data_IF_797990569722
#
_entry.id   IF_797990569722
#
_cell.length_a   1.000
_cell.length_b   1.000
_cell.length_c   1.000
_cell.angle_alpha   90.00
_cell.angle_beta   90.00
_cell.angle_gamma   90.00
#
_symmetry.space_group_name_H-M   'P 1'
#
loop_
_entity.id
_entity.type
_entity.pdbx_description
1 polymer ?
#
# COMPACT_ATOMS: atom_id res chain seq x y z
N UNK A 1 -74.83 25.26 -24.93
CA UNK A 1 -74.40 26.10 -23.83
C UNK A 1 -74.00 24.98 -23.02
N UNK A 2 -73.21 25.33 -22.37
CA UNK A 2 -72.43 24.27 -21.54
C UNK A 2 -70.74 24.21 -21.73
N UNK A 3 -69.91 24.92 -20.71
CA UNK A 3 -68.37 24.81 -20.67
C UNK A 3 -67.85 24.10 -19.82
N UNK A 4 -67.26 23.25 -20.89
CA UNK A 4 -66.39 22.53 -19.45
C UNK A 4 -64.93 22.87 -19.82
N UNK A 5 -63.84 23.32 -18.60
CA UNK A 5 -62.97 22.94 -17.95
C UNK A 5 -62.32 21.98 -17.83
N UNK A 6 -61.10 21.52 -18.47
CA UNK A 6 -60.35 20.81 -18.58
C UNK A 6 -59.17 21.40 -17.29
N UNK A 7 -59.07 21.11 -16.56
CA UNK A 7 -57.65 21.47 -15.59
C UNK A 7 -56.65 20.35 -15.66
N UNK A 8 -55.61 20.96 -16.31
CA UNK A 8 -54.26 20.19 -16.70
C UNK A 8 -53.53 20.21 -15.27
N UNK A 9 -53.16 18.96 -15.31
CA UNK A 9 -52.07 18.79 -14.07
C UNK A 9 -50.88 18.62 -14.79
N UNK A 10 -49.65 19.63 -14.23
CA UNK A 10 -48.36 19.63 -14.34
C UNK A 10 -47.92 18.73 -13.67
N UNK A 11 -47.03 17.76 -13.90
CA UNK A 11 -46.63 16.43 -13.11
C UNK A 11 -44.97 17.79 -13.03
N UNK A 12 -44.32 18.14 -12.35
CA UNK A 12 -43.30 18.37 -11.74
C UNK A 12 -42.33 16.92 -11.44
N UNK A 13 -41.46 16.22 -12.70
CA UNK A 13 -40.05 15.72 -11.91
C UNK A 13 -39.44 16.58 -11.30
N UNK A 14 -39.36 16.28 -9.92
CA UNK A 14 -38.22 16.63 -9.81
C UNK A 14 -36.60 15.40 -9.98
N UNK A 15 -35.90 16.06 -11.23
CA UNK A 15 -34.45 15.04 -11.40
C UNK A 15 -33.71 15.80 -10.03
N UNK A 16 -33.81 14.75 -8.78
CA UNK A 16 -32.20 14.85 -8.20
C UNK A 16 -30.85 14.26 -9.59
N UNK A 17 -30.21 14.96 -9.62
CA UNK A 17 -28.99 14.95 -10.34
C UNK A 17 -27.94 14.68 -9.02
N UNK A 18 -27.95 13.93 -8.45
CA UNK A 18 -26.34 13.13 -8.30
C UNK A 18 -25.44 13.74 -8.40
N UNK A 19 -24.66 15.23 -8.16
CA UNK A 19 -23.38 15.16 -8.81
C UNK A 19 -22.25 14.18 -8.02
N UNK A 20 -22.03 12.89 -8.05
CA UNK A 20 -20.65 12.43 -7.67
C UNK A 20 -20.11 13.20 -8.59
N UNK A 21 -19.12 13.65 -7.32
CA UNK A 21 -17.48 14.41 -7.66
C UNK A 21 -16.97 13.45 -7.81
N UNK A 22 -16.64 13.03 -9.06
CA UNK A 22 -15.21 12.60 -9.24
C UNK A 22 -13.93 13.55 -8.57
N UNK A 23 -13.28 12.87 -7.42
CA UNK A 23 -12.38 13.85 -7.55
C UNK A 23 -11.19 13.45 -8.57
N UNK A 24 -11.25 14.49 -9.14
CA UNK A 24 -9.90 14.33 -9.88
C UNK A 24 -8.62 14.42 -9.33
N UNK A 25 -8.05 13.32 -9.45
CA UNK A 25 -6.36 13.02 -8.82
C UNK A 25 -5.45 14.16 -9.86
N UNK A 26 -5.46 15.60 -8.90
CA UNK A 26 -5.09 16.75 -9.28
C UNK A 26 -3.22 16.34 -8.80
N UNK A 27 -2.42 17.00 -9.71
CA UNK A 27 -1.11 16.72 -9.67
C UNK A 27 -1.06 17.04 -8.45
N UNK A 28 -0.72 16.59 -7.31
CA UNK A 28 -0.56 17.01 -6.00
C UNK A 28 1.40 17.84 -6.30
N UNK A 29 1.15 18.71 -5.91
CA UNK A 29 2.09 19.93 -5.88
C UNK A 29 3.31 18.98 -5.10
N UNK A 30 4.70 18.81 -5.25
CA UNK A 30 5.71 17.94 -4.58
C UNK A 30 5.76 18.87 -3.30
N UNK A 31 5.51 17.93 -2.18
CA UNK A 31 4.98 18.36 -0.80
C UNK A 31 6.34 18.53 -0.33
N UNK A 32 6.63 20.15 0.93
CA UNK A 32 7.68 20.62 1.36
C UNK A 32 8.85 20.02 1.56
N UNK A 33 9.93 20.48 0.81
CA UNK A 33 11.52 19.79 1.29
C UNK A 33 11.91 19.68 2.83
N UNK A 34 11.09 20.65 3.31
CA UNK A 34 11.54 21.06 5.09
C UNK A 34 10.93 19.69 5.75
N UNK A 35 9.94 18.89 5.51
CA UNK A 35 9.40 17.85 6.08
C UNK A 35 10.08 16.53 5.92
N UNK A 36 11.16 16.69 4.69
CA UNK A 36 12.24 15.22 4.80
C UNK A 36 13.40 15.42 5.22
N UNK A 37 14.07 14.55 5.54
CA UNK A 37 15.02 14.37 6.40
C UNK A 37 15.76 14.05 5.31
N UNK A 38 17.28 14.09 5.40
CA UNK A 38 18.49 13.76 4.23
C UNK A 38 18.53 12.23 3.38
N UNK A 39 17.70 11.32 4.31
CA UNK A 39 17.43 10.08 3.92
C UNK A 39 16.40 9.63 2.86
N UNK A 40 15.90 10.74 2.72
CA UNK A 40 14.23 10.72 1.92
C UNK A 40 14.84 11.77 0.75
N UNK A 41 16.12 12.07 0.38
CA UNK A 41 16.38 13.36 -0.49
C UNK A 41 17.82 12.42 -1.08
N UNK A 42 17.91 13.21 -2.52
CA UNK A 42 18.66 12.41 -3.58
C UNK A 42 20.44 13.15 -2.57
N UNK A 43 21.13 12.14 -1.95
CA UNK A 43 22.58 12.74 -1.74
C UNK A 43 23.35 12.69 -2.92
N UNK A 44 24.71 13.70 -2.42
CA UNK A 44 25.70 13.45 -3.37
C UNK A 44 26.61 12.36 -3.49
N UNK A 45 27.05 11.63 -4.48
CA UNK A 45 27.95 9.81 -4.12
C UNK A 45 26.99 9.43 -3.68
N UNK A 46 25.80 9.28 -3.76
CA UNK A 46 24.82 7.49 -3.31
C UNK A 46 24.41 7.70 -4.80
N UNK A 47 24.79 6.15 -5.14
CA UNK A 47 24.39 5.63 -6.51
C UNK A 47 23.02 5.40 -6.54
N UNK A 48 22.21 5.53 -7.61
CA UNK A 48 20.97 5.14 -7.94
C UNK A 48 21.09 4.22 -8.40
N UNK A 49 19.33 2.95 -7.87
CA UNK A 49 19.08 1.92 -8.15
C UNK A 49 18.06 2.34 -9.81
N UNK A 50 18.17 1.39 -10.38
CA UNK A 50 17.21 1.19 -11.87
C UNK A 50 16.07 0.55 -11.74
N UNK A 51 15.41 0.85 -12.43
CA UNK A 51 13.97 0.80 -12.31
C UNK A 51 13.22 0.41 -13.80
N UNK A 52 12.96 -1.03 -13.70
CA UNK A 52 12.31 -1.45 -14.59
C UNK A 52 10.85 -1.39 -14.63
N UNK A 53 10.13 -1.42 -15.85
CA UNK A 53 8.53 -1.25 -15.69
C UNK A 53 7.91 -2.91 -16.59
N UNK A 54 6.99 -3.31 -16.19
CA UNK A 54 6.20 -4.81 -16.05
C UNK A 54 4.77 -4.62 -16.32
N UNK A 55 3.94 -5.33 -17.24
CA UNK A 55 2.26 -4.95 -17.21
C UNK A 55 2.12 -6.58 -17.41
N UNK A 56 1.29 -6.83 -16.65
CA UNK A 56 0.20 -7.87 -16.23
C UNK A 56 -1.11 -7.64 -17.49
N UNK A 57 -1.35 -8.17 -18.79
CA UNK A 57 -2.09 -7.98 -19.37
C UNK A 57 -3.86 -7.94 -19.25
N UNK A 58 -3.59 -9.07 -18.56
CA UNK A 58 -4.54 -10.04 -18.05
C UNK A 58 -4.75 -10.84 -16.71
N UNK A 59 -4.77 -10.71 -15.69
CA UNK A 59 -4.35 -11.35 -14.28
C UNK A 59 -5.28 -12.72 -14.07
N UNK A 60 -4.44 -13.64 -14.00
CA UNK A 60 -5.26 -14.79 -13.42
C UNK A 60 -5.91 -15.04 -12.16
N UNK A 61 -5.24 -14.25 -11.54
CA UNK A 61 -5.83 -14.04 -9.92
C UNK A 61 -7.54 -13.11 -9.91
N UNK A 62 -7.16 -12.14 -10.53
CA UNK A 62 -8.39 -10.78 -11.19
C UNK A 62 -8.67 -11.00 -12.42
N UNK A 63 -9.34 -11.79 -12.90
CA UNK A 63 -9.60 -11.89 -14.39
C UNK A 63 -10.68 -10.82 -14.95
N UNK A 64 -9.91 -10.44 -16.12
CA UNK A 64 -10.28 -8.69 -16.24
C UNK A 64 -9.75 -7.81 -16.24
N UNK A 65 -9.00 -7.82 -15.02
CA UNK A 65 -7.61 -6.74 -15.09
C UNK A 65 -6.74 -7.00 -15.27
N UNK A 66 -5.95 -5.98 -15.30
CA UNK A 66 -4.46 -5.88 -15.89
C UNK A 66 -3.64 -4.93 -14.66
N UNK A 67 -2.41 -4.96 -14.70
CA UNK A 67 -2.12 -4.38 -13.45
C UNK A 67 -0.40 -3.82 -14.08
N UNK A 68 0.06 -3.00 -13.96
CA UNK A 68 1.13 -2.33 -13.97
C UNK A 68 1.90 -2.33 -13.09
N UNK A 69 3.30 -2.60 -12.76
CA UNK A 69 4.36 -2.34 -11.44
C UNK A 69 5.75 -2.61 -12.27
N UNK A 70 6.47 -2.00 -11.22
CA UNK A 70 7.91 -1.93 -11.19
C UNK A 70 8.32 -2.44 -10.19
N UNK A 71 9.67 -2.51 -10.95
CA UNK A 71 10.67 -3.55 -9.99
C UNK A 71 11.53 -2.65 -10.06
N UNK A 72 12.96 -1.89 -8.77
CA UNK A 72 13.47 -1.20 -8.05
C UNK A 72 14.55 -2.22 -7.91
N UNK A 73 15.73 -2.17 -8.83
CA UNK A 73 17.04 -2.95 -8.09
C UNK A 73 18.00 -2.03 -7.77
N UNK A 74 18.94 -1.77 -6.60
CA UNK A 74 19.70 -1.72 -6.00
C UNK A 74 20.89 -1.15 -6.82
N UNK A 75 21.76 -0.24 -7.00
CA UNK A 75 23.42 -0.18 -7.68
C UNK A 75 23.99 -1.21 -7.28
N UNK A 76 23.65 -1.69 -5.78
CA UNK A 76 25.09 -2.58 -4.64
C UNK A 76 24.32 -3.56 -5.47
N UNK A 77 23.46 -4.11 -6.17
CA UNK A 77 22.92 -5.41 -6.37
C UNK A 77 23.95 -6.08 -7.15
N UNK A 78 24.47 -7.57 -6.96
CA UNK A 78 25.43 -8.32 -7.11
C UNK A 78 24.79 -9.77 -7.29
N UNK A 79 24.30 -10.39 -8.51
CA UNK A 79 23.98 -11.61 -8.95
C UNK A 79 24.33 -13.00 -8.22
N UNK A 80 25.50 -12.45 -7.68
CA UNK A 80 26.48 -13.88 -6.91
C UNK A 80 25.76 -13.29 -5.84
N UNK A 81 24.95 -12.67 -5.14
CA UNK A 81 24.71 -12.77 -3.83
C UNK A 81 23.32 -12.23 -3.57
N UNK A 82 22.38 -13.16 -3.35
CA UNK A 82 20.97 -13.14 -3.20
C UNK A 82 20.17 -11.88 -3.08
N UNK A 83 19.50 -11.01 -3.29
CA UNK A 83 18.81 -9.58 -2.25
C UNK A 83 17.64 -10.02 -1.55
N UNK A 84 17.43 -9.50 -0.36
CA UNK A 84 16.07 -9.43 0.19
C UNK A 84 14.96 -8.51 -0.44
N UNK A 85 13.68 -8.75 -0.67
CA UNK A 85 12.62 -8.50 -1.12
C UNK A 85 11.50 -7.37 0.01
N UNK A 86 10.94 -6.47 -0.62
CA UNK A 86 9.79 -5.68 -0.35
C UNK A 86 9.11 -5.24 -1.18
N UNK A 87 7.87 -5.38 -1.31
CA UNK A 87 6.73 -5.08 -1.83
C UNK A 87 5.94 -3.70 -1.43
N UNK A 88 5.98 -2.92 -2.32
CA UNK A 88 4.53 -1.92 -2.07
C UNK A 88 3.66 -1.88 -2.87
N UNK A 89 1.94 -1.77 -1.88
CA UNK A 89 1.26 -1.33 -3.25
C UNK A 89 0.78 -0.20 -3.59
N UNK A 90 0.15 0.50 -4.14
CA UNK A 90 -0.29 1.86 -4.75
C UNK A 90 1.47 2.23 -5.35
N UNK A 91 2.03 1.55 -6.33
CA UNK A 91 3.61 0.99 -6.50
C UNK A 91 3.98 2.64 -7.23
N UNK A 92 2.86 3.32 -8.42
CA UNK A 92 3.16 3.83 -8.95
C UNK A 92 3.44 5.41 -7.54
N UNK A 93 3.06 5.61 -6.69
CA UNK A 93 3.11 6.49 -5.94
C UNK A 93 4.02 6.45 -5.06
N UNK A 94 4.67 5.46 -4.44
CA UNK A 94 5.57 4.97 -4.03
C UNK A 94 6.76 5.11 -4.60
N UNK A 95 6.82 4.61 -5.86
CA UNK A 95 8.44 4.87 -6.08
C UNK A 95 8.90 5.90 -7.00
N UNK A 96 8.00 6.91 -6.96
CA UNK A 96 8.20 7.96 -7.22
C UNK A 96 9.23 8.61 -6.27
N UNK A 97 10.84 9.37 -7.23
CA UNK A 97 11.95 10.02 -6.73
C UNK A 97 11.48 11.66 -5.80
N UNK A 98 11.05 12.18 -6.67
CA UNK A 98 10.47 13.44 -6.37
C UNK A 98 9.07 13.41 -5.69
N UNK A 99 8.02 12.26 -5.24
CA UNK A 99 7.10 11.88 -5.48
C UNK A 99 7.10 12.38 -3.28
N UNK A 100 5.58 12.03 -3.11
CA UNK A 100 5.17 11.80 -1.60
C UNK A 100 5.99 10.78 -0.52
N UNK A 101 6.09 9.72 -1.10
CA UNK A 101 6.70 8.54 -0.51
C UNK A 101 7.84 8.43 -0.56
N UNK A 102 9.10 9.18 -1.28
CA UNK A 102 10.25 9.06 -2.19
C UNK A 102 10.99 7.00 -1.63
N UNK A 103 10.47 5.94 -1.70
CA UNK A 103 10.76 5.00 -1.44
C UNK A 103 12.76 4.30 -1.94
N UNK A 104 12.13 4.95 -3.31
CA UNK A 104 13.59 4.59 -4.20
C UNK A 104 14.86 5.49 -4.14
N UNK A 105 14.54 6.58 -3.45
CA UNK A 105 15.63 7.53 -2.77
C UNK A 105 15.73 7.53 -1.67
N UNK A 106 14.91 6.45 -0.71
CA UNK A 106 15.23 5.89 0.80
C UNK A 106 16.20 4.85 0.48
N UNK A 107 15.60 3.72 -0.22
CA UNK A 107 16.10 3.19 -0.63
C UNK A 107 17.89 2.89 -1.19
N UNK A 108 18.39 3.40 -2.04
CA UNK A 108 19.71 4.20 -2.39
C UNK A 108 20.29 4.67 -1.30
N UNK A 109 19.66 5.82 -0.36
CA UNK A 109 20.86 6.14 0.96
C UNK A 109 20.79 4.72 1.54
N UNK A 110 19.91 4.30 2.24
CA UNK A 110 20.27 3.46 3.28
C UNK A 110 20.96 1.99 3.17
N UNK A 111 20.72 1.67 1.24
CA UNK A 111 21.78 0.79 1.38
C UNK A 111 23.30 1.15 0.89
N UNK A 112 23.31 2.69 0.49
CA UNK A 112 24.33 2.90 0.35
C UNK A 112 25.47 2.92 1.45
N UNK A 113 24.26 3.65 2.78
CA UNK A 113 25.08 3.63 4.15
C UNK A 113 25.11 2.44 5.08
N UNK A 114 24.69 0.97 4.54
CA UNK A 114 24.99 -0.51 5.13
C UNK A 114 23.98 -0.43 6.51
N UNK A 115 23.45 0.79 6.54
CA UNK A 115 21.78 0.56 7.26
C UNK A 115 20.70 -0.08 6.81
N UNK A 116 20.55 -0.92 5.94
CA UNK A 116 19.42 -1.79 5.10
C UNK A 116 20.17 -2.92 4.54
N UNK A 117 19.90 -4.50 4.31
CA UNK A 117 20.75 -5.30 3.33
C UNK A 117 20.16 -4.55 1.84
N UNK A 118 20.59 -5.38 1.14
CA UNK A 118 20.63 -5.14 -0.46
C UNK A 118 18.96 -5.49 -0.66
N UNK A 119 18.36 -4.69 -1.28
CA UNK A 119 16.60 -4.64 -1.31
C UNK A 119 16.45 -4.41 -2.35
N UNK A 120 16.12 -5.72 -3.21
CA UNK A 120 15.33 -5.41 -4.19
C UNK A 120 13.82 -5.31 -4.17
N UNK A 121 13.48 -3.88 -4.41
CA UNK A 121 11.54 -3.45 -4.48
C UNK A 121 10.52 -3.45 -5.51
N UNK A 122 9.50 -4.20 -5.21
CA UNK A 122 8.52 -3.87 -6.33
C UNK A 122 7.71 -3.42 -5.55
N UNK A 123 7.08 -2.36 -6.63
CA UNK A 123 6.06 -1.20 -6.69
C UNK A 123 4.83 -1.73 -7.27
N UNK A 124 3.80 -2.17 -7.08
CA UNK A 124 2.26 -2.57 -7.55
C UNK A 124 1.33 -2.08 -7.45
N UNK A 125 0.63 -1.32 -8.91
CA UNK A 125 -0.38 -0.61 -9.06
C UNK A 125 -1.86 -1.71 -8.64
N UNK A 126 -2.60 -1.30 -8.36
CA UNK A 126 -4.02 -2.24 -8.18
C UNK A 126 -4.65 -2.42 -9.80
N UNK A 127 -5.21 -3.19 -9.78
CA UNK A 127 -5.85 -3.64 -11.24
C UNK A 127 -6.90 -2.73 -11.82
N UNK A 128 -6.98 -2.15 -12.94
CA UNK A 128 -7.62 -1.71 -13.56
C UNK A 128 -8.67 -2.42 -14.69
N UNK A 129 -9.98 -2.45 -15.02
CA UNK A 129 -10.49 -2.99 -15.81
C UNK A 129 -9.90 -2.97 -17.29
N UNK A 130 -9.90 -4.03 -17.67
CA UNK A 130 -9.65 -3.73 -19.43
C UNK A 130 -10.66 -3.89 -20.12
N UNK A 131 -11.76 -3.96 -19.44
CA UNK A 131 -13.10 -2.99 -20.14
C UNK A 131 -13.20 -1.77 -20.16
N UNK A 132 -13.40 -1.00 -21.67
CA UNK A 132 -13.53 0.39 -20.96
C UNK A 132 -15.13 0.72 -21.72
N UNK A 133 -15.22 2.09 -20.90
CA UNK A 133 -16.47 2.94 -21.33
C UNK A 133 -16.62 3.55 -22.25
N UNK A 134 -18.32 4.27 -22.60
CA UNK A 134 -17.96 4.96 -23.87
C UNK A 134 -17.32 5.90 -24.26
N UNK A 135 -16.43 6.36 -23.18
CA UNK A 135 -15.48 7.71 -23.09
C UNK A 135 -13.77 7.17 -23.35
N UNK A 136 -13.94 5.73 -23.81
CA UNK A 136 -12.99 4.63 -23.98
C UNK A 136 -11.90 4.78 -22.64
N UNK A 137 -12.03 5.55 -21.25
CA UNK A 137 -11.31 5.08 -20.05
C UNK A 137 -12.11 3.47 -19.26
N UNK A 138 -10.81 2.55 -18.79
CA UNK A 138 -11.25 1.68 -17.68
C UNK A 138 -12.62 2.26 -16.81
N UNK A 139 -12.97 1.21 -16.93
CA UNK A 139 -14.91 1.26 -16.16
C UNK A 139 -14.79 1.07 -14.53
N UNK A 140 -13.20 0.48 -14.24
CA UNK A 140 -13.45 0.32 -12.64
C UNK A 140 -11.92 0.02 -12.35
N UNK A 141 -11.87 0.52 -10.92
CA UNK A 141 -10.30 0.67 -10.02
C UNK A 141 -10.53 -0.77 -9.36
N UNK A 142 -9.70 -1.49 -9.43
CA UNK A 142 -10.09 -2.45 -8.40
C UNK A 142 -9.65 -2.90 -7.29
N UNK A 143 -8.84 -1.76 -7.07
CA UNK A 143 -8.18 -1.58 -5.33
C UNK A 143 -9.20 -2.18 -4.37
N UNK A 144 -9.85 -1.83 -4.12
CA UNK A 144 -10.84 -2.15 -2.78
C UNK A 144 -11.04 -3.24 -2.59
N UNK A 145 -10.94 -3.98 -3.79
CA UNK A 145 -11.48 -5.77 -4.07
C UNK A 145 -10.29 -6.92 -3.72
N UNK A 146 -8.97 -5.99 -4.31
CA UNK A 146 -7.77 -6.30 -4.08
C UNK A 146 -7.01 -6.26 -2.79
N UNK A 147 -7.29 -5.13 -2.58
CA UNK A 147 -6.02 -4.71 -0.87
C UNK A 147 -7.36 -4.60 0.33
N UNK A 148 -8.52 -4.43 -0.01
CA UNK A 148 -9.29 -4.76 1.90
C UNK A 148 -10.05 -5.92 1.99
N UNK A 149 -10.22 -6.68 0.86
CA UNK A 149 -10.61 -8.27 0.92
C UNK A 149 -9.16 -8.71 1.97
N UNK A 150 -10.13 -9.49 2.84
CA UNK A 150 -9.37 -10.07 4.62
C UNK A 150 -9.33 -11.37 3.85
N UNK A 151 -8.56 -12.12 2.69
CA UNK A 151 -8.26 -13.25 2.03
C UNK A 151 -7.02 -13.50 1.21
N UNK A 152 -6.55 -14.43 1.14
CA UNK A 152 -5.16 -14.89 0.71
C UNK A 152 -5.01 -14.51 -0.96
N UNK A 153 -5.91 -14.18 -1.54
CA UNK A 153 -5.95 -13.81 -3.16
C UNK A 153 -4.39 -12.76 -3.42
N UNK A 154 -5.11 -11.97 -2.86
CA UNK A 154 -3.85 -10.54 -3.35
C UNK A 154 -2.40 -11.34 -3.06
N UNK A 155 -2.35 -11.80 -2.03
CA UNK A 155 -0.84 -12.79 -1.81
C UNK A 155 -0.58 -14.06 -2.78
N UNK A 156 -1.81 -14.39 -3.11
CA UNK A 156 -1.78 -15.42 -4.07
C UNK A 156 -1.32 -14.72 -5.44
N UNK A 157 -1.55 -13.39 -6.17
CA UNK A 157 -1.46 -12.46 -7.54
C UNK A 157 -0.19 -12.28 -7.20
N UNK A 158 0.66 -11.75 -6.01
CA UNK A 158 1.71 -11.23 -5.91
C UNK A 158 3.21 -12.59 -6.31
N UNK A 159 2.83 -13.69 -5.80
CA UNK A 159 3.29 -14.95 -5.83
C UNK A 159 3.38 -15.78 -6.81
N UNK A 160 2.31 -15.80 -7.55
CA UNK A 160 2.43 -16.59 -8.49
C UNK A 160 2.20 -15.47 -9.88
N UNK A 161 2.31 -14.79 -9.69
CA UNK A 161 1.82 -13.81 -11.44
C UNK A 161 3.09 -12.52 -11.35
N UNK A 162 3.39 -11.96 -10.03
CA UNK A 162 4.64 -10.97 -9.98
C UNK A 162 5.71 -11.52 -9.88
N UNK A 163 6.29 -12.62 -8.92
CA UNK A 163 7.31 -12.89 -8.30
C UNK A 163 7.64 -13.74 -9.26
N UNK A 164 7.10 -14.57 -9.92
CA UNK A 164 8.09 -15.19 -11.12
C UNK A 164 9.07 -14.47 -12.16
N UNK A 165 8.20 -13.70 -12.42
CA UNK A 165 9.31 -12.57 -13.46
C UNK A 165 10.03 -11.45 -12.21
N UNK A 166 9.71 -11.22 -11.11
CA UNK A 166 11.10 -10.52 -10.66
C UNK A 166 12.08 -11.38 -10.33
N UNK A 167 11.99 -12.85 -10.40
CA UNK A 167 13.07 -13.99 -10.22
C UNK A 167 13.79 -14.24 -11.53
N UNK A 168 13.01 -13.91 -12.77
CA UNK A 168 14.27 -13.49 -13.84
C UNK A 168 15.28 -12.26 -13.98
N UNK A 169 15.04 -11.66 -13.20
CA UNK A 169 15.83 -9.94 -13.25
C UNK A 169 17.28 -10.01 -11.67
N UNK A 170 16.24 -10.45 -10.49
CA UNK A 170 17.17 -10.90 -9.80
C UNK A 170 16.82 -12.24 -8.60
N UNK A 171 17.98 -12.16 -8.08
CA UNK A 171 18.24 -13.39 -7.71
C UNK A 171 17.66 -13.28 -6.05
N UNK A 172 16.27 -13.64 -5.45
CA UNK A 172 15.77 -13.30 -4.19
C UNK A 172 16.70 -14.48 -2.76
N UNK A 173 16.44 -13.73 -1.76
CA UNK A 173 16.87 -14.63 -0.78
C UNK A 173 15.32 -15.91 -0.83
N UNK A 174 15.80 -17.06 -0.39
CA UNK A 174 14.24 -17.96 0.39
C UNK A 174 13.73 -18.08 1.54
N UNK A 175 14.22 -17.09 2.61
CA UNK A 175 14.61 -16.85 3.84
C UNK A 175 13.25 -16.06 3.82
N UNK A 176 11.75 -16.24 4.60
CA UNK A 176 11.06 -15.56 4.98
C UNK A 176 11.13 -13.74 5.39
N UNK A 177 12.12 -13.84 6.40
CA UNK A 177 12.54 -13.21 7.12
C UNK A 177 13.14 -11.92 6.05
N UNK A 178 13.91 -12.20 4.94
CA UNK A 178 14.48 -11.47 3.88
C UNK A 178 13.10 -10.89 2.99
N UNK A 179 12.18 -10.86 3.49
CA UNK A 179 10.30 -10.29 2.77
C UNK A 179 9.83 -9.94 3.63
N UNK A 180 9.41 -8.37 3.15
CA UNK A 180 8.60 -7.40 3.30
C UNK A 180 7.94 -6.74 2.62
N UNK A 181 6.43 -6.47 3.14
CA UNK A 181 5.12 -6.01 2.22
C UNK A 181 5.21 -5.08 2.80
N UNK A 182 4.61 -3.80 2.36
CA UNK A 182 4.44 -2.64 2.96
C UNK A 182 3.52 -1.65 1.98
N UNK A 183 2.39 -0.64 2.57
CA UNK A 183 2.05 -0.03 1.89
C UNK A 183 1.38 1.54 2.89
N UNK A 184 0.25 2.30 2.36
CA UNK A 184 -0.61 3.32 3.39
C UNK A 184 -2.20 2.81 2.48
N UNK A 185 -3.28 2.97 4.23
CA UNK A 185 -4.34 3.02 3.83
C UNK A 185 -4.84 1.78 3.77
N UNK A 186 -5.32 1.26 2.58
CA UNK A 186 -5.78 0.04 2.13
C UNK A 186 -4.58 -0.78 1.56
N UNK A 187 -3.57 -0.35 1.43
CA UNK A 187 -2.44 -1.20 0.68
C UNK A 187 -1.90 -1.39 2.41
N UNK A 188 -1.95 -0.96 3.21
CA UNK A 188 -1.19 -1.14 4.71
C UNK A 188 -2.10 -2.67 5.19
N UNK A 189 -3.36 -2.53 4.96
CA UNK A 189 -3.97 -3.46 5.09
C UNK A 189 -3.82 -4.80 4.31
N UNK A 190 -3.62 -4.84 3.15
CA UNK A 190 -3.36 -5.89 2.16
C UNK A 190 -1.85 -6.00 2.56
N UNK A 191 -1.01 -5.03 3.31
CA UNK A 191 0.58 -5.79 3.31
C UNK A 191 0.29 -6.33 4.62
N UNK A 192 -0.75 -6.39 5.95
CA UNK A 192 -1.30 -6.83 6.93
C UNK A 192 -1.65 -8.21 6.81
N UNK A 193 -2.46 -8.61 5.50
CA UNK A 193 -3.47 -9.22 5.38
C UNK A 193 -2.27 -10.50 4.36
N UNK A 194 -0.93 -9.71 4.20
CA UNK A 194 -0.54 -11.07 2.69
C UNK A 194 0.52 -11.62 3.72
N UNK A 195 1.10 -10.88 5.09
CA UNK A 195 1.72 -11.76 5.73
C UNK A 195 0.94 -12.69 6.93
N UNK A 196 -0.52 -12.20 7.20
CA UNK A 196 -1.15 -13.07 8.16
C UNK A 196 -1.58 -14.21 7.30
N UNK A 197 -1.83 -14.45 5.87
CA UNK A 197 -2.59 -15.38 5.52
C UNK A 197 -1.05 -16.48 5.02
N UNK A 198 0.02 -15.78 4.96
CA UNK A 198 1.20 -16.68 3.98
C UNK A 198 2.51 -15.96 5.53
N UNK A 199 2.71 -16.32 6.44
CA UNK A 199 3.69 -15.97 7.42
C UNK A 199 5.64 -16.63 6.61
N UNK A 200 4.94 -17.57 6.00
CA UNK A 200 6.09 -18.55 5.52
C UNK A 200 6.86 -17.45 4.63
N UNK A 201 6.29 -16.48 3.60
CA UNK A 201 6.50 -16.14 2.57
C UNK A 201 6.81 -14.66 2.99
N UNK A 202 6.16 -14.06 4.03
CA UNK A 202 6.39 -12.26 4.20
C UNK A 202 6.46 -12.26 6.09
N UNK A 203 7.30 -11.51 6.29
CA UNK A 203 7.66 -11.42 7.80
C UNK A 203 7.95 -10.52 8.77
N UNK A 204 7.44 -9.15 7.76
CA UNK A 204 7.62 -7.62 8.03
C UNK A 204 6.98 -6.95 7.04
N UNK A 205 6.04 -6.51 8.24
CA UNK A 205 4.84 -5.41 7.57
C UNK A 205 5.16 -3.83 8.18
N UNK A 206 4.89 -3.26 6.76
CA UNK A 206 4.98 -1.53 6.89
C UNK A 206 3.76 -1.74 6.49
N UNK A 207 2.79 -1.03 8.18
CA UNK A 207 1.51 -0.72 7.88
C UNK A 207 1.42 1.10 7.68
N UNK A 208 1.22 1.89 7.25
CA UNK A 208 1.07 3.11 7.59
C UNK A 208 -0.76 3.48 7.29
N UNK A 209 -1.33 4.52 8.39
CA UNK A 209 -2.79 4.53 8.13
C UNK A 209 -3.77 3.37 8.04
N UNK A 210 -3.71 2.20 8.31
CA UNK A 210 -3.92 0.86 7.73
C UNK A 210 -5.42 1.20 8.08
N UNK A 211 -6.28 0.59 7.00
CA UNK A 211 -7.74 0.12 7.02
C UNK A 211 -8.37 -1.23 7.63
N UNK A 212 -7.95 -1.01 8.85
CA UNK A 212 -8.50 -1.65 10.00
C UNK A 212 -9.32 -1.19 10.31
N UNK A 213 -10.86 -0.62 9.73
CA UNK A 213 -11.82 -0.05 9.54
C UNK A 213 -12.70 -0.90 9.23
N UNK A 214 -14.60 -0.48 9.29
CA UNK A 214 -15.31 -1.61 8.69
C UNK A 214 -15.56 -1.23 6.99
N UNK A 215 -14.30 -1.90 6.34
CA UNK A 215 -14.32 -1.94 4.56
C UNK A 215 -13.71 -3.51 4.50
N UNK A 216 -14.53 -4.11 4.00
CA UNK A 216 -14.67 -5.88 3.64
C UNK A 216 -14.19 -6.56 4.55
N UNK A 217 -14.46 -5.92 5.79
CA UNK A 217 -14.12 -6.85 7.30
C UNK A 217 -12.83 -6.59 7.62
N UNK A 218 -12.34 -5.12 7.56
CA UNK A 218 -10.77 -5.42 7.97
C UNK A 218 -10.53 -5.12 9.52
N UNK A 219 -12.07 -4.46 9.80
CA UNK A 219 -12.30 -4.56 11.53
C UNK A 219 -12.25 -5.37 11.99
N UNK A 220 -12.20 -7.17 11.33
CA UNK A 220 -12.07 -8.13 12.57
C UNK A 220 -10.75 -8.36 12.53
N UNK A 221 -9.65 -7.70 12.01
CA UNK A 221 -8.41 -7.70 12.15
C UNK A 221 -7.69 -7.79 13.74
N UNK A 222 -8.17 -6.66 14.75
CA UNK A 222 -8.13 -6.87 16.09
C UNK A 222 -8.09 -8.09 17.10
N UNK A 223 -9.50 -8.65 16.64
CA UNK A 223 -10.17 -9.63 17.05
C UNK A 223 -9.74 -11.21 16.63
N UNK A 224 -9.12 -11.18 15.50
CA UNK A 224 -8.40 -12.09 14.53
C UNK A 224 -7.30 -12.33 15.02
N UNK A 225 -6.44 -11.59 15.36
CA UNK A 225 -4.78 -11.30 15.94
C UNK A 225 -5.40 -11.93 17.43
N UNK A 226 -6.36 -11.52 18.05
CA UNK A 226 -6.44 -11.91 19.64
C UNK A 226 -6.85 -13.25 19.57
N UNK A 227 -7.73 -14.10 19.13
CA UNK A 227 -8.16 -15.31 18.52
C UNK A 227 -6.81 -16.28 18.11
N UNK A 228 -6.11 -15.91 17.22
CA UNK A 228 -5.06 -17.30 16.32
C UNK A 228 -3.66 -17.18 17.52
N UNK A 229 -3.60 -18.31 17.01
CA UNK A 229 -1.92 -19.01 17.33
C UNK A 229 -0.91 -17.54 16.92
N UNK A 230 0.09 -17.42 17.48
CA UNK A 230 1.04 -15.91 16.75
C UNK A 230 1.44 -16.75 15.88
N UNK A 231 1.75 -15.83 15.30
CA UNK A 231 2.23 -15.92 13.68
C UNK A 231 3.82 -15.34 13.66
N UNK A 232 4.97 -15.56 13.13
CA UNK A 232 6.30 -14.83 13.73
C UNK A 232 6.35 -14.01 11.95
N UNK A 233 5.36 -12.51 12.61
CA UNK A 233 5.20 -10.98 12.04
C UNK A 233 5.95 -10.20 12.60
N UNK A 234 6.80 -9.56 12.42
CA UNK A 234 6.93 -8.19 12.45
C UNK A 234 5.95 -7.16 11.66
N UNK A 235 5.93 -6.13 12.36
CA UNK A 235 4.65 -4.84 12.14
C UNK A 235 5.29 -3.65 12.41
N UNK A 236 5.76 -2.65 11.62
CA UNK A 236 5.78 -1.33 12.17
C UNK A 236 4.50 -0.51 11.30
N UNK A 237 3.81 -0.13 12.38
CA UNK A 237 2.72 0.51 12.46
C UNK A 237 2.51 2.07 12.58
N UNK A 238 2.00 2.50 11.44
CA UNK A 238 2.03 4.28 12.03
C UNK A 238 0.52 4.76 11.69
N UNK A 239 0.13 5.65 11.86
CA UNK A 239 -1.33 6.40 12.10
C UNK A 239 -0.84 7.83 12.12
N UNK A 240 -1.90 8.54 11.53
CA UNK A 240 -1.91 10.70 11.84
C UNK A 240 -2.83 10.52 13.05
N UNK A 241 -2.65 11.23 13.82
CA UNK A 241 -3.53 12.07 14.83
C UNK A 241 -4.60 12.86 14.31
N UNK A 242 -4.80 13.34 13.38
CA UNK A 242 -5.90 13.61 12.51
C UNK A 242 -6.05 12.87 11.15
N UNK A 243 -6.14 11.83 11.71
CA UNK A 243 -6.20 10.83 10.36
C UNK A 243 -8.06 10.24 10.12
N UNK A 244 -8.18 9.98 8.75
CA UNK A 244 -9.76 10.41 8.48
C UNK A 244 -10.50 9.44 9.38
N UNK A 245 -11.89 10.28 9.52
CA UNK A 245 -13.22 9.84 10.45
C UNK A 245 -14.10 9.69 9.20
N UNK A 246 -14.77 8.24 8.88
CA UNK A 246 -16.09 8.26 7.82
C UNK A 246 -16.94 7.50 8.72
N UNK A 247 -18.09 8.86 8.43
CA UNK A 247 -19.34 8.33 8.68
C UNK A 247 -19.75 6.29 7.94
N UNK A 248 -20.35 5.28 9.49
CA UNK A 248 -20.07 4.09 8.87
C UNK A 248 -18.89 3.50 9.03
N UNK A 249 -17.80 3.61 8.86
CA UNK A 249 -16.44 3.24 8.34
C UNK A 249 -15.94 3.52 9.55
N UNK A 250 -15.85 4.51 10.48
CA UNK A 250 -15.27 5.02 11.36
C UNK A 250 -14.14 5.59 11.56
N UNK A 251 -13.04 6.11 13.09
CA UNK A 251 -11.88 6.63 12.82
C UNK A 251 -11.02 5.66 12.86
N UNK A 252 -9.76 6.09 11.18
CA UNK A 252 -8.56 5.45 11.46
C UNK A 252 -7.57 5.15 12.40
N UNK A 253 -7.73 6.21 13.50
CA UNK A 253 -6.64 6.80 14.24
C UNK A 253 -7.14 5.31 15.43
N UNK A 254 -8.56 5.15 16.05
CA UNK A 254 -9.02 4.71 16.75
C UNK A 254 -8.82 3.27 16.07
N UNK A 255 -9.59 2.64 14.94
CA UNK A 255 -8.96 1.46 14.46
C UNK A 255 -7.20 0.67 14.41
N UNK A 256 -6.88 1.97 14.41
CA UNK A 256 -5.11 1.37 14.02
C UNK A 256 -4.69 1.21 15.78
N UNK A 257 -5.53 1.69 16.56
CA UNK A 257 -4.98 1.86 17.85
C UNK A 257 -5.32 0.70 18.68
N UNK A 258 -6.35 0.01 18.37
CA UNK A 258 -7.35 -1.07 18.22
C UNK A 258 -6.46 -2.15 17.96
N UNK A 259 -5.96 -2.08 16.75
CA UNK A 259 -4.84 -2.96 16.28
C UNK A 259 -3.78 -3.17 16.91
N UNK A 260 -3.26 -1.92 16.97
CA UNK A 260 -1.88 -1.75 17.76
C UNK A 260 -2.23 -2.52 19.51
N UNK A 261 -3.26 -2.33 20.21
CA UNK A 261 -3.36 -3.18 21.21
C UNK A 261 -3.49 -4.85 20.77
N UNK A 262 -4.23 -5.08 19.87
CA UNK A 262 -4.18 -6.50 19.70
C UNK A 262 -2.77 -7.26 19.77
N UNK A 263 -1.91 -6.48 18.71
CA UNK A 263 -0.28 -7.00 18.53
C UNK A 263 0.56 -6.89 20.03
N UNK A 264 0.29 -6.09 20.92
CA UNK A 264 0.79 -5.74 22.09
C UNK A 264 0.27 -6.96 22.79
N UNK A 265 -0.65 -7.34 23.40
CA UNK A 265 -1.31 -8.59 23.83
C UNK A 265 -1.19 -9.49 23.38
N UNK A 266 -0.76 -9.93 22.32
CA UNK A 266 -0.01 -10.67 21.65
C UNK A 266 1.69 -11.16 21.48
N UNK A 267 1.64 -9.78 21.94
CA UNK A 267 3.08 -9.97 22.30
C UNK A 267 4.16 -10.00 20.73
N UNK A 268 3.77 -9.52 19.94
CA UNK A 268 3.73 -9.13 18.54
C UNK A 268 5.18 -8.83 18.69
N UNK A 269 6.16 -8.83 17.69
CA UNK A 269 7.49 -7.89 17.45
C UNK A 269 7.13 -6.49 16.42
N UNK A 270 6.55 -5.44 17.24
CA UNK A 270 5.68 -4.45 16.86
C UNK A 270 6.27 -2.62 17.52
N UNK A 271 6.20 -1.75 16.71
CA UNK A 271 6.10 -0.92 16.85
C UNK A 271 5.14 0.15 16.14
N UNK A 272 4.78 0.57 17.16
CA UNK A 272 3.58 2.01 16.55
C UNK A 272 3.50 3.08 16.92
N UNK A 273 3.71 4.26 16.18
CA UNK A 273 3.78 5.46 16.00
C UNK A 273 2.73 6.26 15.31
N UNK A 274 2.25 7.60 16.36
CA UNK A 274 1.56 8.50 16.20
C UNK A 274 2.31 9.53 15.32
N UNK A 275 1.80 10.04 14.49
CA UNK A 275 2.42 10.97 13.95
C UNK A 275 1.39 12.68 13.87
N UNK A 276 1.49 14.10 14.14
CA UNK A 276 0.70 14.92 14.02
C UNK A 276 -0.04 15.04 12.47
N UNK A 277 0.22 13.72 11.92
CA UNK A 277 -0.50 13.98 10.42
C UNK A 277 -2.08 14.00 9.92
N UNK A 278 -2.18 14.06 8.84
CA UNK A 278 -3.83 13.90 8.68
C UNK A 278 -3.34 11.98 7.71
N UNK A 279 -4.36 11.27 6.91
CA UNK A 279 -4.93 10.26 6.40
C UNK A 279 -3.29 10.50 5.50
N UNK A 280 -2.43 9.15 5.47
CA UNK A 280 -1.29 9.03 4.33
C UNK A 280 -0.56 10.08 4.18
N UNK A 281 -0.59 11.33 5.43
CA UNK A 281 0.07 12.61 5.25
C UNK A 281 2.11 12.95 5.18
N UNK A 282 2.29 13.90 4.75
CA UNK A 282 3.79 13.73 4.49
C UNK A 282 4.75 13.14 5.65
N UNK A 283 4.43 13.66 6.80
CA UNK A 283 5.16 13.44 7.92
C UNK A 283 4.98 11.79 8.37
N UNK A 284 3.81 11.22 7.76
CA UNK A 284 4.12 9.95 7.40
C UNK A 284 5.11 9.07 6.71
N UNK A 285 5.24 10.10 5.56
CA UNK A 285 6.16 9.71 4.63
C UNK A 285 7.36 9.75 5.25
N UNK A 286 7.83 11.26 6.06
CA UNK A 286 9.14 11.40 6.81
C UNK A 286 9.47 10.23 7.64
N UNK A 287 8.52 9.59 7.97
CA UNK A 287 9.20 8.62 8.79
C UNK A 287 9.30 7.56 8.27
N UNK A 288 9.32 7.25 7.21
CA UNK A 288 9.69 5.84 6.53
C UNK A 288 11.30 5.23 6.74
N UNK A 289 12.24 6.28 6.80
CA UNK A 289 13.68 6.02 6.69
C UNK A 289 13.53 4.90 8.25
N UNK A 290 13.23 5.55 9.28
CA UNK A 290 13.32 5.00 10.32
C UNK A 290 12.70 3.85 10.69
N UNK A 291 11.15 3.62 9.57
CA UNK A 291 10.34 2.58 9.63
C UNK A 291 11.11 1.57 8.69
N UNK A 292 11.80 1.61 7.94
CA UNK A 292 12.48 0.72 7.09
C UNK A 292 13.77 0.23 8.06
N UNK A 293 15.09 0.89 8.88
CA UNK A 293 15.82 0.66 9.84
C UNK A 293 15.09 -0.03 10.41
N UNK A 294 13.67 0.00 11.35
CA UNK A 294 13.07 -0.91 12.52
C UNK A 294 12.95 -2.03 11.95
N UNK A 295 12.04 -2.54 10.72
CA UNK A 295 12.23 -3.43 10.11
C UNK A 295 12.89 -4.82 9.88
N UNK A 296 14.32 -3.68 9.70
CA UNK A 296 15.45 -4.40 9.38
C UNK A 296 16.41 -4.69 10.08
N UNK A 297 16.37 -4.18 11.27
CA UNK A 297 16.89 -3.98 12.26
C UNK A 297 18.44 -5.27 12.49
N UNK A 298 17.98 -6.04 12.69
CA UNK A 298 18.52 -7.82 13.05
C UNK A 298 18.64 -8.30 11.70
N UNK A 299 18.43 -8.07 10.44
CA UNK A 299 18.62 -8.76 9.26
C UNK A 299 20.50 -8.66 8.91
N UNK A 300 20.95 -9.23 8.28
CA UNK A 300 22.02 -9.67 7.74
C UNK A 300 22.74 -8.26 6.59
N UNK A 301 23.40 -7.70 6.99
CA UNK A 301 23.33 -6.30 6.02
C UNK A 301 24.77 -6.85 4.74
#
# INVERSE_FOLDING_TARGET
MSRHGGIARALLAAACLLMIRQAAWGQEASPPKDVFGPDSLPQPGVPEGKTLEFHVPDSKTFPGFTHDWWLYIPAQYNEAKPAALMIFQDGADFMKRDGHWRLAVVLDNLIAKRELPVIAAVFVNPGISIGRGVDGKPMNNNRSVEYDTTSPAYAAFLWNEILPEVRQHVRLREDPNARAIGGCSSGAIAAFTSAWEFPDRFRKVLSLSGTYTNIRGGNAYPGLVRGAAHKPIRVFQQVGEHDAVREGLGSWLDANKNMSAALDEKRYDHKFVITGDTHCGVENAAQVPEAMRWLWRDYPR
#
